data_IF_894584759987
#
_entry.id   IF_894584759987
#
_cell.length_a   1.000
_cell.length_b   1.000
_cell.length_c   1.000
_cell.angle_alpha   90.00
_cell.angle_beta   90.00
_cell.angle_gamma   90.00
#
_symmetry.space_group_name_H-M   'P 1'
#
loop_
_entity.id
_entity.type
_entity.pdbx_description
1 polymer ?
#
# COMPACT_ATOMS: atom_id res chain seq x y z
N UNK A 1 41.69 -10.20 6.48
CA UNK A 1 40.72 -10.70 5.42
C UNK A 1 39.82 -11.35 6.37
N UNK A 2 38.33 -11.16 6.34
CA UNK A 2 37.46 -11.85 6.97
C UNK A 2 37.31 -13.36 6.37
N UNK A 3 37.34 -14.21 7.48
CA UNK A 3 37.62 -15.80 7.38
C UNK A 3 36.22 -16.52 6.59
N UNK A 4 36.35 -16.58 5.60
CA UNK A 4 35.12 -17.24 4.98
C UNK A 4 35.46 -18.45 4.71
N UNK A 5 34.26 -18.71 6.11
CA UNK A 5 33.42 -19.58 6.86
C UNK A 5 32.12 -20.23 5.74
N UNK A 6 31.77 -21.32 5.77
CA UNK A 6 30.29 -21.75 5.11
C UNK A 6 29.64 -21.53 6.14
N UNK A 7 28.21 -20.85 5.57
CA UNK A 7 26.95 -21.03 6.71
C UNK A 7 26.73 -22.73 6.95
N UNK A 8 26.45 -22.62 8.23
CA UNK A 8 26.00 -24.08 8.94
C UNK A 8 24.18 -24.23 8.13
N UNK A 9 24.15 -25.56 7.81
CA UNK A 9 23.00 -25.93 6.91
C UNK A 9 21.63 -25.45 8.53
N UNK A 10 21.78 -25.63 9.53
CA UNK A 10 21.03 -25.20 10.37
C UNK A 10 20.21 -23.64 10.22
N UNK A 11 21.33 -23.07 10.43
CA UNK A 11 21.35 -21.67 10.07
C UNK A 11 20.98 -20.84 8.41
N UNK A 12 21.12 -21.63 8.04
CA UNK A 12 20.88 -21.77 6.35
C UNK A 12 19.44 -22.28 6.39
N UNK A 13 18.99 -23.39 6.82
CA UNK A 13 17.57 -23.51 6.45
C UNK A 13 16.76 -22.40 7.71
N UNK A 14 17.08 -21.83 8.66
CA UNK A 14 16.52 -20.52 9.67
C UNK A 14 16.36 -19.60 8.98
N UNK A 15 17.28 -19.12 8.39
CA UNK A 15 17.19 -18.35 7.21
C UNK A 15 16.23 -18.44 5.92
N UNK A 16 16.41 -19.22 5.29
CA UNK A 16 15.30 -19.68 4.27
C UNK A 16 13.68 -19.77 4.78
N UNK A 17 13.69 -20.37 6.05
CA UNK A 17 11.89 -20.37 6.43
C UNK A 17 11.84 -18.62 6.54
N UNK A 18 12.43 -17.66 7.69
CA UNK A 18 12.21 -16.39 7.69
C UNK A 18 12.10 -15.40 6.49
N UNK A 19 12.70 -16.33 5.56
CA UNK A 19 12.50 -15.22 4.12
C UNK A 19 11.44 -15.61 3.25
N UNK A 20 11.02 -16.76 3.67
CA UNK A 20 9.59 -17.24 3.29
C UNK A 20 8.79 -16.86 4.40
N UNK A 21 8.74 -16.56 4.89
CA UNK A 21 7.86 -15.82 5.97
C UNK A 21 7.63 -14.24 5.73
N UNK A 22 8.40 -13.77 5.60
CA UNK A 22 9.22 -12.24 4.91
C UNK A 22 7.72 -11.88 3.38
N UNK A 23 8.11 -12.86 2.87
CA UNK A 23 7.91 -12.62 1.42
C UNK A 23 6.48 -13.15 1.46
N UNK A 24 5.81 -13.86 2.19
CA UNK A 24 4.66 -14.15 2.57
C UNK A 24 3.77 -12.57 2.97
N UNK A 25 4.20 -12.68 4.28
CA UNK A 25 3.97 -11.07 4.97
C UNK A 25 3.37 -9.89 4.02
N UNK A 26 4.74 -9.93 3.08
CA UNK A 26 4.82 -9.18 1.95
C UNK A 26 3.69 -8.48 0.65
N UNK A 27 3.52 -9.91 0.57
CA UNK A 27 2.27 -9.88 -0.22
C UNK A 27 1.26 -9.98 0.02
N UNK A 28 0.77 -10.06 1.42
CA UNK A 28 -0.30 -9.88 2.41
C UNK A 28 -0.48 -8.43 2.15
N UNK A 29 0.80 -7.39 3.05
CA UNK A 29 0.53 -5.77 2.98
C UNK A 29 0.57 -5.40 1.57
N UNK A 30 0.82 -5.96 0.36
CA UNK A 30 0.69 -5.67 -0.81
C UNK A 30 -0.53 -5.42 -1.20
N UNK A 31 -1.31 -6.64 -1.22
CA UNK A 31 -2.76 -7.22 -1.16
C UNK A 31 -3.76 -6.06 -0.61
N UNK A 32 -3.20 -5.49 0.79
CA UNK A 32 -3.72 -4.81 1.65
C UNK A 32 -4.02 -3.48 1.29
N UNK A 33 -3.08 -3.10 0.80
CA UNK A 33 -2.59 -1.90 0.44
C UNK A 33 -3.60 -1.31 -0.89
N UNK A 34 -3.18 -2.94 -1.70
CA UNK A 34 -4.52 -2.45 -2.91
C UNK A 34 -5.42 -2.03 -3.02
N UNK A 35 -5.83 -2.81 -2.05
CA UNK A 35 -7.34 -3.29 -1.70
C UNK A 35 -8.46 -2.01 -0.79
N UNK A 36 -7.13 -1.17 -0.17
CA UNK A 36 -7.23 0.08 0.26
C UNK A 36 -7.06 1.01 -0.69
N UNK A 37 -6.95 1.20 -1.48
CA UNK A 37 -6.59 1.80 -2.62
C UNK A 37 -8.02 1.66 -3.75
N UNK A 38 -8.57 0.21 -3.81
CA UNK A 38 -9.65 0.22 -4.84
C UNK A 38 -11.00 -0.08 -3.72
N UNK A 39 -10.77 0.58 -2.62
CA UNK A 39 -11.80 1.11 -1.89
C UNK A 39 -11.90 2.58 -1.59
N UNK A 40 -10.89 3.27 -2.24
CA UNK A 40 -11.21 4.76 -2.61
C UNK A 40 -10.33 5.21 -1.27
N UNK A 41 -9.38 4.57 -0.65
CA UNK A 41 -8.62 5.47 0.50
C UNK A 41 -7.59 6.20 -0.31
N UNK A 42 -6.82 7.36 0.17
CA UNK A 42 -5.89 8.33 -0.52
C UNK A 42 -4.74 7.95 -0.72
N UNK A 43 -3.85 8.02 -1.21
CA UNK A 43 -2.14 7.16 -0.79
C UNK A 43 -1.75 8.20 0.27
N UNK A 44 -2.26 9.45 0.64
CA UNK A 44 -1.81 9.91 1.83
C UNK A 44 -2.04 8.87 2.89
N UNK A 45 -3.93 8.80 3.19
CA UNK A 45 -4.11 8.23 4.49
C UNK A 45 -3.20 6.91 4.50
N UNK A 46 -2.81 6.23 3.29
CA UNK A 46 -2.40 4.60 3.65
C UNK A 46 -0.81 4.75 3.97
N UNK A 47 -0.14 6.15 3.66
CA UNK A 47 0.92 6.42 3.98
C UNK A 47 1.12 6.76 5.36
N UNK A 48 0.15 7.75 6.43
CA UNK A 48 0.46 7.58 7.32
C UNK A 48 0.14 6.88 8.03
N UNK A 49 -0.11 5.35 7.93
CA UNK A 49 0.72 4.21 8.65
C UNK A 49 1.44 3.61 8.59
N UNK A 50 3.19 4.50 7.88
CA UNK A 50 4.27 3.93 8.14
C UNK A 50 4.74 3.54 7.04
N UNK A 51 3.96 3.18 5.75
CA UNK A 51 4.30 2.90 4.42
C UNK A 51 4.94 3.74 3.74
N UNK A 52 5.91 4.05 3.08
CA UNK A 52 6.53 4.91 2.00
C UNK A 52 5.22 5.32 1.25
N UNK A 53 5.51 6.55 0.71
CA UNK A 53 4.54 6.92 -0.56
C UNK A 53 4.90 6.23 -1.97
N UNK A 54 6.28 6.07 -2.38
CA UNK A 54 6.54 5.41 -3.27
C UNK A 54 6.06 3.67 -3.18
N UNK A 55 6.26 3.04 -2.17
CA UNK A 55 5.64 2.12 -1.75
C UNK A 55 4.03 1.53 -1.96
N UNK A 56 3.33 2.14 -1.42
CA UNK A 56 1.96 2.58 -1.74
C UNK A 56 1.51 2.51 -3.45
N UNK A 57 2.09 3.32 -4.25
CA UNK A 57 1.77 3.34 -5.21
C UNK A 57 2.27 2.83 -5.78
N UNK A 58 3.85 2.06 -5.77
CA UNK A 58 3.75 0.60 -6.36
C UNK A 58 3.32 -0.45 -6.42
N UNK A 59 2.66 -1.09 -4.89
CA UNK A 59 2.14 -1.89 -4.62
C UNK A 59 0.39 -1.77 -5.89
N UNK A 60 -0.11 -0.11 -5.41
CA UNK A 60 -1.48 -0.06 -5.89
C UNK A 60 -1.18 0.10 -7.45
N UNK A 61 -0.22 -0.07 -8.32
CA UNK A 61 0.10 -0.31 -9.55
C UNK A 61 -0.01 -1.56 -9.97
N UNK A 62 0.77 -2.52 -9.22
CA UNK A 62 1.04 -4.12 -9.33
C UNK A 62 -0.33 -4.88 -9.42
N UNK A 63 -1.68 -4.30 -8.54
CA UNK A 63 -2.36 -5.06 -8.45
C UNK A 63 -3.79 -3.99 -9.19
N UNK A 64 -3.46 -3.44 -10.47
CA UNK A 64 -4.19 -2.80 -11.24
C UNK A 64 -4.51 -0.98 -11.10
N UNK A 65 -3.86 -0.63 -10.07
CA UNK A 65 -4.48 0.84 -9.53
C UNK A 65 -4.65 1.91 -9.99
N UNK A 66 -5.43 2.76 -9.50
CA UNK A 66 -6.51 3.06 -9.37
C UNK A 66 -7.33 3.28 -10.61
N UNK A 67 -8.54 2.30 -10.89
CA UNK A 67 -9.12 2.37 -12.05
C UNK A 67 -9.58 3.74 -12.32
N UNK A 68 -10.17 4.58 -13.56
CA UNK A 68 -11.15 5.25 -14.04
C UNK A 68 -12.17 5.52 -12.74
N UNK A 69 -12.80 4.63 -12.43
CA UNK A 69 -13.66 3.95 -11.24
C UNK A 69 -12.96 4.84 -9.79
N UNK A 70 -11.76 4.45 -9.37
CA UNK A 70 -11.33 5.00 -8.43
C UNK A 70 -10.77 6.76 -8.66
N UNK A 71 -10.50 7.28 -9.90
CA UNK A 71 -10.95 8.34 -9.72
C UNK A 71 -11.69 9.34 -9.98
N UNK A 72 -13.27 8.61 -9.85
CA UNK A 72 -14.46 9.16 -10.13
C UNK A 72 -14.45 9.33 -8.97
N UNK A 73 -14.28 8.05 -8.09
CA UNK A 73 -15.09 7.98 -7.10
C UNK A 73 -14.48 9.14 -5.80
N UNK A 74 -13.29 9.22 -6.54
CA UNK A 74 -12.48 10.43 -5.14
C UNK A 74 -12.44 11.84 -5.31
N UNK A 75 -13.23 12.10 -6.65
CA UNK A 75 -13.36 13.16 -7.83
C UNK A 75 -15.17 13.52 -6.96
N UNK A 76 -15.71 12.43 -6.76
CA UNK A 76 -17.35 12.53 -6.61
C UNK A 76 -17.29 13.08 -5.33
N UNK A 77 -16.57 12.41 -3.92
CA UNK A 77 -16.34 12.89 -2.61
C UNK A 77 -15.98 14.31 -2.92
N UNK A 78 -15.23 14.75 -3.32
CA UNK A 78 -15.21 15.92 -3.72
C UNK A 78 -16.04 17.15 -3.94
N UNK A 79 -16.54 16.76 -4.86
CA UNK A 79 -17.41 17.55 -5.41
C UNK A 79 -18.84 17.67 -4.71
N UNK A 80 -19.07 16.54 -3.50
CA UNK A 80 -20.13 16.23 -2.91
C UNK A 80 -19.80 17.09 -1.59
N UNK A 81 -18.38 17.48 -1.19
CA UNK A 81 -17.87 18.06 -0.26
C UNK A 81 -17.69 19.99 -0.50
N UNK A 82 -17.42 20.04 -1.74
CA UNK A 82 -17.42 21.48 -1.99
C UNK A 82 -18.71 21.88 -2.67
N UNK A 83 -20.10 21.12 -2.95
CA UNK A 83 -21.35 21.35 -2.89
C UNK A 83 -22.16 21.66 -1.52
N UNK A 84 -21.84 21.08 -0.44
CA UNK A 84 -22.48 21.15 0.78
C UNK A 84 -21.35 22.91 1.30
N UNK A 85 -19.91 22.97 1.58
CA UNK A 85 -19.44 24.30 1.37
C UNK A 85 -20.37 25.71 0.97
N UNK A 86 -20.57 25.31 -0.21
CA UNK A 86 -20.94 26.33 -0.92
C UNK A 86 -22.88 26.40 -0.91
N UNK A 87 -23.37 25.75 -0.63
CA UNK A 87 -24.81 25.51 0.04
C UNK A 87 -24.67 26.56 1.22
N UNK A 88 -24.00 25.90 2.03
CA UNK A 88 -23.47 26.58 3.45
C UNK A 88 -23.28 28.37 3.07
N UNK A 89 -22.45 28.50 2.51
CA UNK A 89 -22.40 29.95 1.82
C UNK A 89 -23.05 30.77 1.58
N UNK A 90 -24.19 30.28 1.01
CA UNK A 90 -25.36 30.79 0.37
C UNK A 90 -26.51 31.05 1.36
N UNK A 91 -26.85 30.14 2.68
CA UNK A 91 -27.92 30.56 3.10
C UNK A 91 -27.47 31.30 4.37
#
# INVERSE_FOLDING_TARGET
MPDARPVHEKDAQRIKTAQAGLRSAQAELEEAVAGALLNGASVRAVTELGISPNTVQKYGRAHGGPTEVNRSRFNETRWDRLGREADEERS
#
